data_IF_882105599146
#
_entry.id   IF_882105599146
#
_cell.length_a   1.000
_cell.length_b   1.000
_cell.length_c   1.000
_cell.angle_alpha   90.00
_cell.angle_beta   90.00
_cell.angle_gamma   90.00
#
_symmetry.space_group_name_H-M   'P 1'
#
loop_
_entity.id
_entity.type
_entity.pdbx_description
1 polymer ?
#
# COMPACT_ATOMS: atom_id res chain seq x y z
N UNK A 1 0.43 -3.97 -22.65
CA UNK A 1 -0.41 -3.48 -21.13
C UNK A 1 0.52 -2.78 -20.54
N UNK A 2 -0.30 -2.25 -19.94
CA UNK A 2 0.78 -0.94 -18.91
C UNK A 2 0.85 -1.59 -17.08
N UNK A 3 2.01 -0.90 -17.00
CA UNK A 3 1.53 -1.44 -15.39
C UNK A 3 0.66 -1.97 -14.70
N UNK A 4 -0.28 -0.21 -14.66
CA UNK A 4 -1.51 -0.94 -13.94
C UNK A 4 -2.36 -1.37 -14.78
N UNK A 5 -2.99 -1.58 -15.94
CA UNK A 5 -3.54 -2.53 -16.59
C UNK A 5 -3.80 -3.56 -15.58
N UNK A 6 -1.83 -4.52 -15.69
CA UNK A 6 -1.85 -5.62 -14.93
C UNK A 6 -2.37 -5.44 -13.31
N UNK A 7 -2.03 -4.36 -12.79
CA UNK A 7 -2.27 -4.22 -11.19
C UNK A 7 -4.19 -4.55 -11.45
N UNK A 8 -4.81 -3.47 -12.29
CA UNK A 8 -6.23 -3.50 -12.08
C UNK A 8 -6.60 -5.23 -12.86
N UNK A 9 -6.35 -5.78 -13.32
CA UNK A 9 -6.92 -7.00 -13.84
C UNK A 9 -6.59 -8.15 -12.95
N UNK A 10 -6.06 -8.06 -12.12
CA UNK A 10 -5.79 -8.90 -10.80
C UNK A 10 -6.93 -9.29 -9.79
N UNK A 11 -7.79 -10.03 -9.44
CA UNK A 11 -8.45 -10.80 -8.64
C UNK A 11 -8.14 -10.38 -7.12
N UNK A 12 -7.45 -10.08 -6.63
CA UNK A 12 -6.80 -10.08 -5.24
C UNK A 12 -6.82 -11.21 -5.04
N UNK A 13 -6.59 -12.58 -5.11
CA UNK A 13 -6.61 -13.66 -4.21
C UNK A 13 -5.01 -14.44 -4.15
N UNK A 14 -4.33 -13.63 -4.65
CA UNK A 14 -2.54 -13.79 -4.44
C UNK A 14 -2.16 -12.29 -3.99
N UNK A 15 -2.38 -12.43 -2.38
CA UNK A 15 -1.42 -10.98 -1.82
C UNK A 15 -0.08 -10.68 -2.19
N UNK A 16 0.90 -11.83 -3.02
CA UNK A 16 1.93 -12.17 -3.31
C UNK A 16 2.27 -10.90 -4.70
N UNK A 17 1.47 -11.62 -5.14
CA UNK A 17 1.69 -11.06 -6.72
C UNK A 17 0.85 -9.67 -6.82
N UNK A 18 -0.13 -9.51 -5.88
CA UNK A 18 -0.47 -8.04 -5.96
C UNK A 18 0.94 -7.04 -5.75
N UNK A 19 1.62 -7.72 -4.82
CA UNK A 19 2.54 -6.70 -3.64
C UNK A 19 3.90 -6.31 -4.85
N UNK A 20 3.71 -7.28 -6.02
CA UNK A 20 4.62 -7.20 -7.01
C UNK A 20 4.09 -6.00 -8.10
N UNK A 21 2.68 -6.70 -8.17
CA UNK A 21 2.55 -5.45 -9.49
C UNK A 21 2.25 -4.27 -9.00
N UNK A 22 1.73 -3.80 -7.31
CA UNK A 22 1.83 -2.42 -7.40
C UNK A 22 3.44 -2.28 -6.67
N UNK A 23 4.91 -2.64 -6.80
CA UNK A 23 6.08 -2.51 -7.11
C UNK A 23 5.87 -1.91 -8.39
N UNK A 24 6.00 -3.26 -8.72
CA UNK A 24 5.57 -2.60 -10.63
C UNK A 24 5.31 -1.42 -11.26
N UNK A 25 4.12 -1.17 -11.04
CA UNK A 25 3.51 0.35 -11.13
C UNK A 25 3.96 1.22 -10.83
N UNK A 26 4.82 1.04 -8.82
CA UNK A 26 5.27 2.64 -8.93
C UNK A 26 6.98 2.59 -9.61
N UNK A 27 7.48 1.30 -9.66
CA UNK A 27 8.67 1.58 -10.61
C UNK A 27 8.68 1.73 -11.81
N UNK A 28 7.44 1.73 -12.63
CA UNK A 28 7.40 2.29 -13.83
C UNK A 28 6.99 3.68 -13.70
N UNK A 29 6.73 4.54 -13.00
CA UNK A 29 6.63 6.57 -12.72
C UNK A 29 7.98 6.19 -12.32
N UNK A 30 9.26 5.73 -11.63
CA UNK A 30 9.84 6.29 -10.99
C UNK A 30 10.70 6.27 -12.18
N UNK A 31 11.31 5.18 -13.29
CA UNK A 31 11.67 5.34 -14.32
C UNK A 31 11.52 6.47 -15.15
N UNK A 32 9.69 6.69 -15.29
CA UNK A 32 9.54 7.74 -16.17
C UNK A 32 10.25 8.99 -16.03
N UNK A 33 9.74 8.99 -14.47
CA UNK A 33 10.08 10.49 -13.69
C UNK A 33 11.48 11.15 -14.03
N UNK A 34 12.38 9.99 -13.83
CA UNK A 34 13.89 10.42 -13.34
C UNK A 34 14.12 10.78 -12.47
N UNK A 35 12.57 11.26 -10.63
CA UNK A 35 12.80 11.63 -10.11
C UNK A 35 13.65 10.59 -8.40
N UNK A 36 14.66 10.92 -8.09
CA UNK A 36 15.19 10.61 -7.01
C UNK A 36 15.16 10.48 -5.45
N UNK A 37 13.83 11.39 -5.63
CA UNK A 37 13.19 11.82 -3.97
C UNK A 37 12.22 10.44 -3.90
N UNK A 38 11.79 10.08 -4.90
CA UNK A 38 10.60 8.59 -5.50
C UNK A 38 11.36 7.68 -4.78
N UNK A 39 12.62 7.51 -5.16
CA UNK A 39 13.44 6.45 -4.76
C UNK A 39 13.55 6.12 -3.83
N UNK A 40 13.98 7.40 -3.01
CA UNK A 40 14.24 7.30 -1.46
C UNK A 40 13.19 6.97 -0.72
N UNK A 41 11.95 7.49 -0.85
CA UNK A 41 10.23 7.22 -0.61
C UNK A 41 10.35 5.68 -0.63
N UNK A 42 10.15 5.38 -1.78
CA UNK A 42 10.64 3.52 -2.45
C UNK A 42 11.36 2.53 -2.08
N UNK A 43 12.33 3.00 -1.10
CA UNK A 43 13.34 2.75 -0.58
C UNK A 43 13.22 2.08 0.56
N UNK A 44 12.64 3.71 1.64
CA UNK A 44 12.08 3.32 3.09
C UNK A 44 10.41 2.86 2.99
N UNK A 45 9.62 2.73 2.07
CA UNK A 45 8.48 1.72 1.78
C UNK A 45 9.11 0.14 1.55
N UNK A 46 9.91 0.48 0.70
CA UNK A 46 10.41 -1.63 0.09
C UNK A 46 11.66 -1.74 2.05
N UNK A 47 11.83 -1.53 2.62
CA UNK A 47 12.69 -1.16 4.18
C UNK A 47 11.73 -1.99 5.15
N UNK A 48 10.62 -0.97 5.10
CA UNK A 48 9.33 -1.69 5.43
C UNK A 48 8.80 -2.51 5.30
N UNK A 49 8.40 -2.77 3.83
CA UNK A 49 7.49 -4.04 3.37
C UNK A 49 8.20 -5.39 3.61
N UNK A 50 10.41 -4.85 3.63
CA UNK A 50 10.27 -6.34 3.74
C UNK A 50 10.89 -7.14 5.13
N UNK A 51 10.82 -5.94 6.24
CA UNK A 51 10.54 -6.62 7.38
C UNK A 51 9.33 -6.47 7.72
N UNK A 52 8.13 -6.11 7.55
CA UNK A 52 6.75 -5.91 8.02
C UNK A 52 5.59 -6.45 7.11
N UNK A 53 5.43 -6.17 5.90
CA UNK A 53 4.63 -6.38 4.77
C UNK A 53 4.44 -8.06 4.65
N UNK A 54 5.39 -8.73 4.23
CA UNK A 54 5.26 -10.37 4.30
C UNK A 54 3.42 -10.30 5.28
N UNK A 55 4.12 -10.53 6.28
CA UNK A 55 3.08 -10.76 7.60
C UNK A 55 1.84 -9.30 7.65
N UNK A 56 1.61 -8.26 6.71
CA UNK A 56 1.19 -7.44 6.88
C UNK A 56 0.28 -7.22 6.03
N UNK A 57 0.52 -7.37 4.42
CA UNK A 57 0.03 -6.92 3.57
C UNK A 57 -1.11 -8.06 3.39
N UNK A 58 -0.85 -8.94 4.03
CA UNK A 58 -1.86 -10.24 4.06
C UNK A 58 -3.46 -9.78 5.00
N UNK A 59 -2.66 -9.32 6.21
CA UNK A 59 -4.20 -8.40 6.92
C UNK A 59 -4.90 -7.17 6.34
N UNK A 60 -3.90 -5.97 6.15
CA UNK A 60 -3.97 -4.98 5.69
C UNK A 60 -4.86 -4.75 4.33
N UNK A 61 -5.14 -6.01 3.37
CA UNK A 61 -6.38 -6.40 2.50
C UNK A 61 -7.01 -7.47 2.54
N UNK A 62 -7.03 -8.16 3.72
CA UNK A 62 -8.34 -8.52 4.26
C UNK A 62 -9.79 -8.15 4.47
N UNK A 63 -9.67 -7.29 4.14
CA UNK A 63 -10.64 -5.79 4.22
C UNK A 63 -10.80 -5.46 2.81
N UNK A 64 -11.92 -6.18 1.74
CA UNK A 64 -12.15 -5.39 0.72
C UNK A 64 -12.08 -4.40 0.39
N UNK A 65 -12.83 -3.87 1.19
CA UNK A 65 -12.41 -2.07 0.98
C UNK A 65 -11.45 -1.51 1.06
N UNK A 66 -10.43 -1.90 1.68
CA UNK A 66 -8.85 -1.21 1.29
C UNK A 66 -8.64 -1.49 -0.11
N UNK A 67 -8.59 -2.73 -0.55
CA UNK A 67 -8.21 -2.58 -1.97
C UNK A 67 -8.67 -2.23 -3.36
N UNK A 68 -10.30 -1.97 -3.19
CA UNK A 68 -10.57 -1.04 -3.76
C UNK A 68 -10.12 0.26 -3.83
N UNK A 69 -9.93 0.76 -2.70
CA UNK A 69 -9.76 2.43 -2.23
C UNK A 69 -8.13 2.58 -2.98
N UNK A 70 -7.53 1.65 -2.65
CA UNK A 70 -6.09 1.55 -3.15
C UNK A 70 -6.28 1.50 -4.48
N UNK A 71 -6.70 0.73 -5.49
CA UNK A 71 -6.69 0.65 -6.61
C UNK A 71 -7.62 2.13 -7.55
N UNK A 72 -8.35 2.85 -6.78
CA UNK A 72 -8.48 3.98 -7.29
C UNK A 72 -8.10 5.04 -7.10
N UNK A 73 -7.22 5.04 -6.17
CA UNK A 73 -6.26 5.92 -5.82
C UNK A 73 -5.01 5.82 -7.04
N UNK A 74 -4.58 4.53 -7.06
CA UNK A 74 -3.95 3.99 -8.40
C UNK A 74 -4.34 4.57 -9.76
N UNK A 75 -5.61 4.92 -10.25
CA UNK A 75 -6.14 5.32 -10.92
C UNK A 75 -5.82 6.59 -11.11
N UNK A 76 -6.42 7.24 -10.13
CA UNK A 76 -6.03 9.19 -9.91
C UNK A 76 -4.85 9.21 -10.69
N UNK A 77 -3.67 8.44 -9.89
CA UNK A 77 -2.06 8.69 -10.30
C UNK A 77 -1.62 8.80 -11.86
N UNK A 78 -2.09 7.02 -12.34
CA UNK A 78 -2.16 6.62 -13.59
C UNK A 78 -2.96 7.81 -14.38
N UNK A 79 -3.98 8.20 -14.32
CA UNK A 79 -4.77 9.22 -15.31
C UNK A 79 -4.10 10.63 -15.78
N UNK A 80 -4.18 10.58 -14.41
CA UNK A 80 -3.52 11.85 -14.06
C UNK A 80 -1.63 12.26 -14.63
N UNK A 81 -1.25 10.82 -14.82
CA UNK A 81 0.20 11.13 -15.44
C UNK A 81 -0.18 10.87 -16.94
N UNK A 82 -0.78 10.42 -17.73
CA UNK A 82 -1.34 10.05 -18.51
C UNK A 82 -1.93 11.54 -19.69
N UNK A 83 -2.44 12.13 -18.33
CA UNK A 83 -3.12 13.62 -19.03
C UNK A 83 -2.08 14.99 -19.53
N UNK A 84 -0.87 13.93 -18.48
CA UNK A 84 0.23 14.76 -18.79
C UNK A 84 -0.37 16.07 -17.65
N UNK A 85 -0.98 16.22 -16.98
CA UNK A 85 -1.26 17.48 -15.87
C UNK A 85 -0.43 17.04 -14.48
N UNK A 86 0.97 17.81 -14.40
CA UNK A 86 1.74 17.28 -13.22
C UNK A 86 1.18 17.47 -11.70
N UNK A 87 1.08 19.27 -11.92
CA UNK A 87 0.12 19.46 -10.64
C UNK A 87 -1.18 18.48 -9.90
N UNK A 88 -1.91 18.09 -10.52
CA UNK A 88 -3.13 16.63 -10.55
C UNK A 88 -2.51 15.66 -10.04
N UNK A 89 -1.22 15.13 -11.03
CA UNK A 89 -0.47 13.72 -10.42
C UNK A 89 0.05 13.95 -8.97
N UNK A 90 0.58 15.16 -8.91
CA UNK A 90 1.23 15.35 -7.44
C UNK A 90 0.16 15.49 -6.47
N UNK A 91 -0.88 15.97 -6.59
CA UNK A 91 -2.23 16.05 -5.78
C UNK A 91 -2.43 14.41 -5.03
N UNK A 92 -2.54 13.57 -5.89
CA UNK A 92 -2.94 11.94 -6.02
C UNK A 92 -2.08 11.21 -5.80
N UNK A 93 -0.40 11.83 -5.73
CA UNK A 93 0.38 11.29 -4.67
C UNK A 93 0.13 11.46 -3.47
N UNK A 94 0.38 12.37 -3.16
CA UNK A 94 -0.04 13.42 -1.74
C UNK A 94 -1.14 12.65 -0.91
N UNK A 95 -2.27 12.59 -1.80
CA UNK A 95 -3.38 11.71 -1.21
C UNK A 95 -3.19 10.63 -0.80
N UNK A 96 -2.78 9.60 -1.65
CA UNK A 96 -2.16 8.66 -1.84
C UNK A 96 -1.12 8.18 -0.89
N UNK A 97 -0.13 8.74 -0.27
CA UNK A 97 0.90 8.79 0.67
C UNK A 97 0.00 8.99 2.16
N UNK A 98 -0.69 9.74 1.94
CA UNK A 98 -1.46 10.24 3.78
C UNK A 98 -2.66 9.22 3.65
N UNK A 99 -2.91 8.72 2.76
CA UNK A 99 -3.84 7.66 2.61
C UNK A 99 -3.11 6.27 3.52
N UNK A 100 -2.35 6.41 2.64
CA UNK A 100 -0.49 4.86 3.15
C UNK A 100 -0.51 5.01 4.48
N UNK A 101 0.03 6.48 5.04
CA UNK A 101 0.60 6.67 5.96
C UNK A 101 -0.48 6.09 6.90
N UNK A 102 -1.74 6.48 6.71
CA UNK A 102 -3.05 6.36 8.34
C UNK A 102 -3.59 5.09 8.36
N UNK A 103 -3.37 4.23 7.33
CA UNK A 103 -3.57 2.79 7.21
C UNK A 103 -3.09 2.09 8.21
N UNK A 104 -1.54 2.57 7.84
CA UNK A 104 -0.29 1.73 8.73
C UNK A 104 -0.43 2.33 10.06
N UNK A 105 -0.57 3.40 10.52
CA UNK A 105 -1.00 3.82 11.88
C UNK A 105 -1.92 3.14 12.12
N UNK A 106 -3.35 3.16 12.00
CA UNK A 106 -4.24 2.22 11.98
C UNK A 106 -3.83 1.34 12.30
N UNK A 107 -3.23 0.42 11.84
CA UNK A 107 -2.78 -1.01 11.80
C UNK A 107 -1.68 -1.41 12.66
N UNK A 108 -1.18 -0.64 13.53
CA UNK A 108 -0.13 -0.51 14.11
C UNK A 108 -0.83 -0.23 15.73
N UNK A 109 -1.86 0.27 15.67
CA UNK A 109 -2.75 0.28 16.94
C UNK A 109 -3.43 -0.88 17.01
N UNK A 110 -3.87 -1.41 15.93
CA UNK A 110 -5.17 -2.60 15.87
C UNK A 110 -3.99 -3.98 16.68
N UNK A 111 -2.85 -4.05 15.75
CA UNK A 111 -1.71 -5.22 16.61
C UNK A 111 -1.58 -4.73 18.13
N UNK A 112 -1.23 -3.52 18.29
CA UNK A 112 -0.74 -3.34 19.99
C UNK A 112 -2.07 -3.36 20.37
N UNK A 113 -3.08 -3.41 19.98
CA UNK A 113 -4.50 -3.58 20.87
C UNK A 113 -4.75 -4.74 21.07
N UNK A 114 -4.49 -5.80 19.77
CA UNK A 114 -4.65 -7.35 19.69
C UNK A 114 -3.66 -7.86 20.90
N UNK A 115 -2.45 -7.70 20.91
CA UNK A 115 -1.91 -8.11 22.09
C UNK A 115 -1.83 -8.20 23.48
N UNK A 116 -2.29 -7.00 23.90
CA UNK A 116 -2.60 -6.76 25.19
C UNK A 116 -4.33 -7.64 25.38
N UNK A 117 -5.08 -7.79 24.23
CA UNK A 117 -6.08 -8.65 24.45
C UNK A 117 -5.80 -9.64 24.73
N UNK A 118 -4.70 -10.32 23.86
CA UNK A 118 -4.53 -11.80 23.88
C UNK A 118 -4.06 -12.01 25.43
N UNK A 119 -2.99 -11.41 26.10
CA UNK A 119 -2.26 -10.98 27.63
C UNK A 119 -3.13 -10.72 28.33
N UNK A 120 -4.42 -10.46 28.68
CA UNK A 120 -5.75 -10.40 28.95
C UNK A 120 -6.43 -11.65 29.04
N UNK A 121 -6.75 -12.29 28.15
CA UNK A 121 -7.38 -13.32 28.15
C UNK A 121 -6.81 -14.56 28.83
N UNK A 122 -5.22 -14.60 28.31
CA UNK A 122 -3.92 -15.39 29.51
C UNK A 122 -4.16 -15.63 30.61
N UNK A 123 -4.27 -14.25 31.07
CA UNK A 123 -4.61 -14.10 31.95
C UNK A 123 -5.90 -14.21 33.50
N UNK A 124 -7.12 -14.24 32.76
CA UNK A 124 -8.33 -14.81 33.47
C UNK A 124 -8.34 -15.64 32.83
N UNK A 125 -8.30 -16.45 32.20
CA UNK A 125 -8.07 -17.86 31.72
C UNK A 125 -7.83 -18.86 32.86
N UNK A 126 -6.58 -18.28 33.24
CA UNK A 126 -5.45 -19.09 34.63
C UNK A 126 -6.20 -19.17 36.32
N UNK A 127 -7.52 -18.69 36.07
CA UNK A 127 -7.86 -18.73 37.34
C UNK A 127 -9.14 -19.81 37.35
#
# INVERSE_FOLDING_TARGET
QGAFDRMATQDGRDAAEEARLDAAFHLSILEASHNVVLLHMMRSMFDMLREGVFYNRQKMFQQLTTRASLLDQHRAINDALQARRPEAARAAVEAHLSFVERALRDQQLADRNAHIARQRLDHDGGR
#
